data_IF_626410852154
#
_entry.id   IF_626410852154
#
_cell.length_a   1.000
_cell.length_b   1.000
_cell.length_c   1.000
_cell.angle_alpha   90.00
_cell.angle_beta   90.00
_cell.angle_gamma   90.00
#
_symmetry.space_group_name_H-M   'P 1'
#
loop_
_entity.id
_entity.type
_entity.pdbx_description
1 polymer ?
#
# COMPACT_ATOMS: atom_id res chain seq x y z
N UNK A 1 8.84 -8.31 10.98
CA UNK A 1 7.88 -7.44 12.14
C UNK A 1 7.49 -6.82 10.85
N UNK A 2 7.50 -6.17 10.06
CA UNK A 2 6.77 -5.09 8.93
C UNK A 2 5.99 -5.88 8.24
N UNK A 3 6.53 -7.59 7.47
CA UNK A 3 5.76 -8.45 6.34
C UNK A 3 4.67 -8.19 7.64
N UNK A 4 4.93 -9.10 8.53
CA UNK A 4 3.54 -9.61 9.46
C UNK A 4 2.58 -8.31 9.82
N UNK A 5 2.73 -7.06 9.64
CA UNK A 5 2.11 -6.09 10.39
C UNK A 5 1.62 -5.46 9.11
N UNK A 6 1.86 -5.93 7.86
CA UNK A 6 1.41 -5.81 6.20
C UNK A 6 0.13 -6.52 6.80
N UNK A 7 0.49 -7.91 6.55
CA UNK A 7 -0.20 -9.14 6.57
C UNK A 7 -1.69 -8.84 7.51
N UNK A 8 -1.79 -8.21 8.43
CA UNK A 8 -2.66 -8.18 9.45
C UNK A 8 -3.67 -6.47 9.15
N UNK A 9 -2.75 -6.29 8.74
CA UNK A 9 -3.70 -4.69 8.19
C UNK A 9 -4.46 -5.46 7.11
N UNK A 10 -3.74 -6.07 5.97
CA UNK A 10 -4.73 -6.26 4.93
C UNK A 10 -5.99 -6.92 5.21
N UNK A 11 -5.46 -7.69 6.32
CA UNK A 11 -6.55 -9.42 6.82
C UNK A 11 -7.64 -8.46 7.59
N UNK A 12 -7.47 -7.52 7.97
CA UNK A 12 -8.39 -6.06 8.77
C UNK A 12 -8.85 -5.30 7.89
N UNK A 13 -8.20 -5.20 6.79
CA UNK A 13 -9.10 -4.28 5.80
C UNK A 13 -10.02 -5.08 4.40
N UNK A 14 -9.77 -6.13 4.54
CA UNK A 14 -10.70 -7.25 4.36
C UNK A 14 -11.59 -7.73 4.65
N UNK A 15 -12.18 -7.65 6.52
CA UNK A 15 -12.87 -8.14 7.56
C UNK A 15 -13.74 -6.55 7.18
N UNK A 16 -12.89 -5.67 7.23
CA UNK A 16 -14.30 -4.22 6.96
C UNK A 16 -14.87 -3.79 5.98
N UNK A 17 -14.23 -4.38 4.53
CA UNK A 17 -14.62 -4.15 3.54
C UNK A 17 -15.69 -5.23 3.37
N UNK A 18 -15.42 -6.39 3.79
CA UNK A 18 -17.43 -7.06 4.15
C UNK A 18 -18.49 -6.88 4.61
N UNK A 19 -17.66 -5.84 5.54
CA UNK A 19 -18.42 -4.93 6.12
C UNK A 19 -19.39 -4.29 5.84
N UNK A 20 -18.69 -3.28 4.60
CA UNK A 20 -18.99 -2.06 3.95
C UNK A 20 -18.82 -1.10 4.76
N UNK A 21 -17.35 -1.56 5.82
CA UNK A 21 -17.06 -0.24 6.18
C UNK A 21 -16.05 0.33 5.20
N UNK A 22 -16.06 1.03 4.36
CA UNK A 22 -15.53 1.51 3.45
C UNK A 22 -14.23 2.26 4.00
N UNK A 23 -14.33 3.23 4.49
CA UNK A 23 -13.51 4.22 4.96
C UNK A 23 -12.30 3.98 5.79
N UNK A 24 -13.08 3.25 7.12
CA UNK A 24 -11.92 2.10 7.77
C UNK A 24 -11.01 1.22 6.68
N UNK A 25 -12.26 0.44 5.77
CA UNK A 25 -11.37 -0.44 5.46
C UNK A 25 -9.77 0.29 4.50
N UNK A 26 -10.00 1.24 3.81
CA UNK A 26 -8.94 1.87 3.29
C UNK A 26 -8.04 2.38 3.86
N UNK A 27 -8.20 3.11 5.03
CA UNK A 27 -6.74 3.39 5.92
C UNK A 27 -6.45 2.08 6.26
N UNK A 28 -7.03 0.29 6.30
CA UNK A 28 -6.15 -0.79 6.35
C UNK A 28 -5.34 -0.87 5.39
N UNK A 29 -5.78 -0.73 4.17
CA UNK A 29 -5.13 -1.22 3.08
C UNK A 29 -3.83 -0.18 2.87
N UNK A 30 -3.91 1.14 3.14
CA UNK A 30 -3.03 2.17 3.22
C UNK A 30 -1.95 1.45 4.48
N UNK A 31 -2.15 0.96 5.06
CA UNK A 31 -1.21 0.45 6.31
C UNK A 31 -0.73 -0.59 5.74
N UNK A 32 -1.08 -1.54 5.10
CA UNK A 32 -0.86 -2.38 4.38
C UNK A 32 0.31 -2.25 3.64
N UNK A 33 0.47 -1.66 2.78
CA UNK A 33 1.11 -0.85 1.77
C UNK A 33 2.20 -0.15 2.41
N UNK A 34 1.80 0.95 3.44
CA UNK A 34 2.99 1.52 3.95
C UNK A 34 3.91 0.25 4.99
N UNK A 35 3.61 -0.48 5.55
CA UNK A 35 3.98 -1.81 6.17
C UNK A 35 4.88 -2.24 5.10
N UNK A 36 4.83 -2.33 3.98
CA UNK A 36 5.46 -3.25 2.91
C UNK A 36 6.61 -2.20 2.62
N UNK A 37 6.18 -0.87 2.23
CA UNK A 37 6.97 0.18 1.41
C UNK A 37 8.50 0.28 3.11
N UNK A 38 8.04 -0.13 4.32
CA UNK A 38 8.81 0.20 5.43
C UNK A 38 9.90 -1.43 5.45
N UNK A 39 9.11 -2.40 5.15
CA UNK A 39 9.80 -3.74 4.89
C UNK A 39 11.07 -3.73 4.35
N UNK A 40 10.59 -3.07 2.67
CA UNK A 40 11.55 -2.90 1.60
C UNK A 40 12.73 -2.09 2.21
N UNK A 41 12.17 -0.89 2.70
CA UNK A 41 12.84 0.12 2.90
C UNK A 41 14.35 -0.43 4.08
N UNK A 42 13.51 -1.79 5.09
CA UNK A 42 14.77 -2.30 6.58
C UNK A 42 15.31 -2.58 5.06
N UNK A 43 15.26 -3.70 4.11
CA UNK A 43 16.02 -4.45 3.44
C UNK A 43 17.14 -3.75 2.58
N UNK A 44 17.15 -2.87 2.16
CA UNK A 44 17.79 -1.48 1.37
C UNK A 44 18.45 -0.97 2.12
N UNK A 45 18.30 -0.77 3.79
CA UNK A 45 19.25 0.29 4.42
C UNK A 45 18.69 2.06 3.83
N UNK A 46 17.16 1.93 3.58
CA UNK A 46 16.79 3.57 3.04
C UNK A 46 15.89 4.07 4.29
N UNK A 47 15.72 5.21 4.63
CA UNK A 47 15.14 5.98 5.16
C UNK A 47 13.59 5.22 5.51
N UNK A 48 12.72 5.03 6.49
CA UNK A 48 10.89 5.01 6.52
C UNK A 48 10.60 5.48 8.05
N UNK A 49 10.93 7.11 8.15
CA UNK A 49 10.47 7.60 9.26
C UNK A 49 9.29 8.22 8.83
N UNK A 50 9.11 8.97 7.29
CA UNK A 50 8.17 9.87 7.15
C UNK A 50 7.00 9.35 6.03
N UNK A 51 5.94 10.33 5.70
CA UNK A 51 5.55 10.24 4.91
C UNK A 51 6.05 10.35 3.54
N UNK A 52 7.25 11.27 3.13
CA UNK A 52 7.81 11.99 2.39
C UNK A 52 8.75 10.90 2.35
N UNK A 53 9.44 9.60 3.01
CA UNK A 53 10.25 8.68 2.95
C UNK A 53 9.26 7.27 1.60
N UNK A 54 8.40 7.56 2.03
CA UNK A 54 7.19 6.50 1.28
C UNK A 54 7.54 7.00 -0.66
N UNK A 55 7.12 8.04 -1.09
CA UNK A 55 7.48 8.94 -1.76
C UNK A 55 8.79 8.07 -2.35
N UNK A 56 9.73 8.76 -1.90
CA UNK A 56 11.30 8.44 -2.43
C UNK A 56 11.35 6.50 -2.53
N UNK A 57 10.85 5.93 -1.57
CA UNK A 57 11.05 4.61 -1.92
C UNK A 57 10.31 3.81 -3.08
N UNK A 58 8.88 4.65 -3.03
CA UNK A 58 8.35 3.81 -4.31
C UNK A 58 8.81 4.20 -5.71
N UNK A 59 9.60 6.00 -5.67
CA UNK A 59 10.05 6.69 -6.77
C UNK A 59 11.59 5.67 -7.03
N UNK A 60 11.74 5.05 -6.03
CA UNK A 60 13.61 4.12 -5.95
C UNK A 60 12.85 2.72 -7.01
N UNK A 61 11.41 1.97 -6.27
CA UNK A 61 11.20 1.08 -6.79
C UNK A 61 11.01 1.12 -8.08
N UNK A 62 10.18 2.57 -8.69
CA UNK A 62 10.15 2.38 -10.05
C UNK A 62 10.80 2.82 -11.17
N UNK A 63 11.91 2.95 -11.01
CA UNK A 63 13.23 3.28 -11.23
C UNK A 63 14.05 1.68 -11.69
N UNK A 64 13.65 0.90 -10.48
CA UNK A 64 14.31 -0.39 -11.11
C UNK A 64 13.59 -0.87 -12.26
N UNK A 65 11.72 -1.12 -11.83
CA UNK A 65 11.36 -2.47 -12.76
C UNK A 65 10.73 -1.00 -14.33
N UNK A 66 10.72 -0.13 -13.73
CA UNK A 66 10.29 0.97 -14.64
C UNK A 66 8.32 0.62 -15.23
N UNK A 67 7.81 0.14 -14.08
CA UNK A 67 6.09 -0.13 -14.05
C UNK A 67 5.41 1.64 -13.84
N UNK A 68 4.99 1.66 -14.99
CA UNK A 68 4.36 3.09 -14.06
C UNK A 68 3.01 3.28 -13.27
N UNK A 69 2.17 1.79 -13.49
CA UNK A 69 1.38 1.50 -12.83
C UNK A 69 1.84 1.19 -11.06
N UNK A 70 2.93 1.20 -10.81
CA UNK A 70 3.53 1.19 -9.84
C UNK A 70 3.38 2.73 -9.20
N UNK A 71 3.52 3.66 -9.79
CA UNK A 71 3.12 5.07 -9.69
C UNK A 71 1.95 5.53 -9.14
N UNK A 72 0.93 4.86 -9.97
CA UNK A 72 -0.92 5.16 -10.19
C UNK A 72 -1.27 4.20 -8.88
N UNK A 73 -0.88 2.98 -8.84
CA UNK A 73 -1.46 2.63 -7.52
C UNK A 73 -1.00 2.98 -6.33
N UNK A 74 0.37 3.58 -6.22
CA UNK A 74 0.18 4.39 -5.23
C UNK A 74 -0.21 5.76 -4.71
N UNK A 75 -0.58 6.33 -5.88
CA UNK A 75 -1.50 7.33 -5.45
C UNK A 75 -2.82 6.94 -5.39
N UNK A 76 -3.12 5.86 -5.87
CA UNK A 76 -4.40 5.47 -5.52
C UNK A 76 -4.50 5.40 -4.34
N UNK A 77 -3.86 4.48 -3.84
CA UNK A 77 -3.91 3.93 -2.32
C UNK A 77 -3.78 5.32 -1.35
N UNK A 78 -2.86 5.99 -1.50
CA UNK A 78 -2.66 7.10 -0.84
C UNK A 78 -4.11 7.93 -0.53
N UNK A 79 -4.73 7.95 -1.80
CA UNK A 79 -5.89 8.89 -1.46
C UNK A 79 -6.93 8.14 -1.05
N UNK A 80 -7.02 7.03 -0.51
CA UNK A 80 -7.95 5.81 0.30
C UNK A 80 -7.55 6.65 1.67
N UNK A 81 -6.00 6.89 2.04
CA UNK A 81 -6.27 7.52 3.46
C UNK A 81 -6.35 9.18 3.30
N UNK A 82 -6.66 9.42 2.98
CA UNK A 82 -7.34 10.63 2.58
C UNK A 82 -8.30 10.87 2.65
N UNK A 83 -9.33 9.86 2.05
CA UNK A 83 -10.45 9.28 2.17
C UNK A 83 -11.33 9.04 3.66
N UNK A 84 -10.24 8.31 4.08
CA UNK A 84 -10.85 7.72 5.84
C UNK A 84 -11.00 9.00 6.73
N UNK A 85 -10.20 10.09 6.58
CA UNK A 85 -10.49 11.46 7.25
C UNK A 85 -11.10 12.42 6.34
N UNK A 86 -11.83 12.25 5.52
CA UNK A 86 -12.43 13.34 4.40
C UNK A 86 -14.09 12.38 3.57
N UNK A 87 -13.76 11.64 3.88
CA UNK A 87 -15.26 10.56 3.43
C UNK A 87 -15.60 10.95 1.70
N UNK A 88 -15.16 11.27 0.87
CA UNK A 88 -15.12 11.95 -0.51
C UNK A 88 -15.75 11.08 -1.30
N UNK A 89 -14.87 9.39 -1.28
CA UNK A 89 -14.97 8.69 -2.55
C UNK A 89 -16.57 7.65 -1.99
N UNK A 90 -17.74 7.25 -2.69
CA UNK A 90 -18.66 6.44 -3.51
C UNK A 90 -18.14 5.03 -3.05
N UNK A 91 -19.06 4.21 -2.96
CA UNK A 91 -18.51 2.37 -3.37
C UNK A 91 -17.85 2.42 -4.37
N UNK A 92 -18.37 2.70 -5.91
CA UNK A 92 -17.65 2.75 -7.07
C UNK A 92 -16.16 3.25 -7.15
N UNK A 93 -15.91 4.18 -6.96
CA UNK A 93 -14.80 4.95 -6.57
C UNK A 93 -13.67 4.21 -5.65
N UNK A 94 -14.50 3.91 -4.46
CA UNK A 94 -13.41 3.11 -3.03
C UNK A 94 -13.22 1.89 -4.00
N UNK A 95 -14.23 1.64 -4.67
CA UNK A 95 -13.67 -0.46 -5.21
C UNK A 95 -12.65 -0.10 -6.37
N UNK A 96 -12.67 0.85 -7.27
CA UNK A 96 -11.55 1.25 -8.35
C UNK A 96 -10.08 1.58 -7.57
N UNK A 97 -9.90 2.34 -6.31
CA UNK A 97 -8.75 2.45 -5.43
C UNK A 97 -8.25 0.82 -4.50
N UNK A 98 -9.47 0.57 -4.10
CA UNK A 98 -8.91 -1.02 -3.68
C UNK A 98 -8.22 -1.96 -4.55
N UNK A 99 -8.87 -2.06 -5.80
CA UNK A 99 -8.37 -2.57 -6.88
C UNK A 99 -6.78 -2.22 -6.92
N UNK A 100 -6.58 -1.22 -6.91
CA UNK A 100 -5.37 -0.33 -7.37
C UNK A 100 -4.14 -0.56 -5.81
N UNK A 101 -4.86 -0.68 -4.97
CA UNK A 101 -4.06 -1.23 -3.65
C UNK A 101 -4.09 -2.32 -3.54
N UNK A 102 -4.58 -3.23 -3.79
CA UNK A 102 -4.26 -4.87 -4.03
C UNK A 102 -2.89 -5.15 -5.20
N UNK A 103 -3.35 -4.88 -6.76
CA UNK A 103 -2.45 -4.85 -7.42
C UNK A 103 -0.83 -4.40 -6.70
N UNK A 104 -1.35 -3.28 -5.93
CA UNK A 104 0.32 -2.70 -5.33
C UNK A 104 1.10 -3.33 -4.55
N UNK A 105 -0.11 -3.78 -3.52
CA UNK A 105 0.42 -5.01 -2.47
C UNK A 105 1.12 -6.34 -3.04
N UNK A 106 0.59 -6.87 -4.29
CA UNK A 106 0.96 -7.73 -4.71
C UNK A 106 2.39 -7.45 -5.39
N UNK A 107 2.43 -6.56 -5.82
CA UNK A 107 4.03 -6.03 -6.66
C UNK A 107 4.88 -5.76 -5.49
N UNK A 108 4.09 -4.90 -4.19
CA UNK A 108 5.62 -4.73 -3.06
C UNK A 108 5.94 -6.08 -2.97
N UNK A 109 4.87 -7.22 -2.86
CA UNK A 109 5.58 -8.37 -2.06
C UNK A 109 6.85 -8.80 -2.89
N UNK A 110 6.51 -8.88 -4.14
CA UNK A 110 7.52 -9.13 -5.00
C UNK A 110 9.35 -8.73 -4.50
N UNK A 111 8.98 -7.56 -4.05
CA UNK A 111 10.49 -6.72 -3.67
C UNK A 111 11.19 -7.52 -2.62
N UNK A 112 10.02 -8.42 -1.57
CA UNK A 112 10.81 -9.12 -0.36
C UNK A 112 10.83 -10.30 -0.50
N UNK A 113 10.57 -11.18 -1.21
CA UNK A 113 11.09 -12.60 -1.60
C UNK A 113 12.39 -12.19 -1.50
N UNK A 114 12.85 -13.60 -1.05
CA UNK A 114 13.91 -14.33 -0.41
C UNK A 114 14.57 -14.39 -2.45
N UNK A 115 15.68 -14.07 -2.96
CA UNK A 115 16.43 -13.94 -4.20
C UNK A 115 16.38 -15.93 -3.98
N UNK A 116 15.69 -16.85 -5.42
CA UNK A 116 16.05 -18.22 -4.79
C UNK A 116 17.52 -18.04 -6.25
N UNK A 117 18.37 -18.14 -5.26
CA UNK A 117 20.17 -18.40 -5.98
C UNK A 117 20.15 -19.12 -6.80
#
# INVERSE_FOLDING_TARGET
>A
VYLGLSEDYLKAAEELYARNDLAQAGEKYWGAVTALLNAIAELRGWEHYSHRDYDVIIGRLYKEIRDKSLLMDFRMTEALHANFYHNFMDKEEFEIHRQAALELISKLKEFVKPKMG
#
